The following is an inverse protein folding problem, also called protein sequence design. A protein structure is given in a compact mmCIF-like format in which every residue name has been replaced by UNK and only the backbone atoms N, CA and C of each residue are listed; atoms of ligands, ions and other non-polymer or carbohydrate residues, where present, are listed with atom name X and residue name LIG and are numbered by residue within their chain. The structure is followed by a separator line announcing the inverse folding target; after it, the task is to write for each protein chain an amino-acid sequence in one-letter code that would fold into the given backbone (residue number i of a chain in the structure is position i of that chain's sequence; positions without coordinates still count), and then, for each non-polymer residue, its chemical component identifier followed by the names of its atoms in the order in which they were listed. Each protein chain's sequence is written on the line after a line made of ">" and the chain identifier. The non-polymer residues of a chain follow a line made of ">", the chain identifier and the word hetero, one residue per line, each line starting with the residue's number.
data_IF_275835213777
#
_entry.id   IF_275835213777
#
_cell.length_a   1.000
_cell.length_b   1.000
_cell.length_c   1.000
_cell.angle_alpha   90.00
_cell.angle_beta   90.00
_cell.angle_gamma   90.00
#
_symmetry.space_group_name_H-M   'P 1'
#
loop_
_entity.id
_entity.type
_entity.pdbx_description
1 polymer ?
#
# COMPACT_ATOMS: atom_id res chain seq x y z
N UNK A 1 -24.04 7.94 -1.63
CA UNK A 1 -23.38 8.90 -2.07
C UNK A 1 -23.50 9.31 -3.60
N UNK A 2 -23.35 10.30 -4.14
CA UNK A 2 -23.43 10.27 -5.73
C UNK A 2 -22.71 10.06 -6.35
N UNK A 3 -22.65 9.93 -7.62
CA UNK A 3 -20.89 10.34 -8.53
C UNK A 3 -20.46 11.64 -8.30
N UNK A 4 -21.66 12.37 -7.60
CA UNK A 4 -21.23 14.21 -7.97
C UNK A 4 -20.51 14.26 -6.62
N UNK A 5 -20.29 13.41 -5.69
CA UNK A 5 -19.67 13.81 -4.52
C UNK A 5 -17.65 13.06 -4.13
N UNK A 6 -17.54 12.79 -5.18
CA UNK A 6 -16.56 12.34 -6.15
C UNK A 6 -15.46 12.98 -5.89
N UNK A 7 -14.45 13.11 -4.71
CA UNK A 7 -13.62 14.54 -4.99
C UNK A 7 -12.21 14.71 -6.23
N UNK A 8 -11.80 13.15 -6.45
CA UNK A 8 -10.74 12.35 -6.98
C UNK A 8 -11.24 11.10 -7.86
N UNK A 9 -11.50 12.00 -9.26
CA UNK A 9 -11.85 11.00 -10.33
C UNK A 9 -11.29 11.21 -11.63
N UNK A 10 -9.69 10.37 -11.64
CA UNK A 10 -9.22 10.86 -13.19
C UNK A 10 -9.58 9.70 -14.04
N UNK A 11 -9.83 10.42 -14.85
CA UNK A 11 -9.71 9.76 -15.97
C UNK A 11 -8.49 10.16 -17.40
N UNK A 12 -7.48 9.51 -16.89
CA UNK A 12 -6.64 9.88 -17.65
C UNK A 12 -5.62 8.54 -18.07
N UNK A 13 -6.46 7.29 -17.87
CA UNK A 13 -6.27 6.04 -18.42
C UNK A 13 -5.01 5.34 -17.78
N UNK A 14 -4.71 5.96 -16.67
CA UNK A 14 -3.82 5.12 -15.70
C UNK A 14 -4.51 4.00 -14.83
N UNK A 15 -3.92 2.96 -14.94
CA UNK A 15 -4.69 1.54 -13.89
C UNK A 15 -3.77 1.95 -12.43
N UNK A 16 -4.06 1.73 -11.49
CA UNK A 16 -3.34 1.90 -10.37
C UNK A 16 -3.38 0.32 -9.79
N UNK A 17 -4.28 -0.59 -10.73
CA UNK A 17 -3.79 -1.75 -10.44
C UNK A 17 -2.67 -2.94 -11.01
N UNK A 18 -2.76 -2.14 -12.49
CA UNK A 18 -1.70 -2.48 -12.78
C UNK A 18 -0.07 -2.16 -12.17
N UNK A 19 0.05 -0.84 -11.70
CA UNK A 19 0.89 -0.58 -11.18
C UNK A 19 1.54 -1.31 -9.98
N UNK A 20 0.26 -1.40 -9.27
CA UNK A 20 0.71 -2.82 -7.85
C UNK A 20 1.26 -4.39 -8.32
N UNK A 21 0.81 -4.78 -9.67
CA UNK A 21 1.05 -5.68 -9.97
C UNK A 21 3.10 -5.48 -10.10
N UNK A 22 3.44 -4.34 -10.33
CA UNK A 22 4.84 -4.74 -10.51
C UNK A 22 5.51 -3.63 -8.56
N UNK A 23 4.73 -2.93 -8.39
CA UNK A 23 5.39 -2.12 -7.00
C UNK A 23 5.22 -3.26 -6.09
N UNK A 24 3.97 -4.28 -5.79
CA UNK A 24 4.20 -5.02 -4.64
C UNK A 24 4.75 -6.02 -4.66
N UNK A 25 5.37 -6.80 -5.60
CA UNK A 25 6.49 -7.80 -5.97
C UNK A 25 7.91 -7.27 -5.32
N UNK A 26 7.81 -5.95 -6.02
CA UNK A 26 8.83 -5.28 -6.00
C UNK A 26 9.26 -5.04 -4.14
N UNK A 27 8.35 -4.76 -3.71
CA UNK A 27 8.16 -4.17 -1.89
C UNK A 27 8.20 -5.84 -1.49
N UNK A 28 7.42 -7.20 -2.01
CA UNK A 28 7.73 -7.90 -1.16
C UNK A 28 9.18 -8.40 -1.35
N UNK A 29 10.05 -8.01 -2.39
CA UNK A 29 11.98 -9.01 -2.76
C UNK A 29 11.94 -8.24 -1.52
N UNK A 30 12.12 -6.66 -1.06
CA UNK A 30 12.76 -6.03 -0.04
C UNK A 30 12.14 -6.23 1.86
N UNK A 31 11.08 -6.72 1.96
CA UNK A 31 10.93 -7.36 2.50
C UNK A 31 11.22 -8.29 3.44
N UNK A 32 11.63 -9.43 2.07
CA UNK A 32 11.91 -10.90 2.13
C UNK A 32 13.34 -10.61 2.58
N UNK A 33 14.10 -9.52 2.58
CA UNK A 33 15.55 -9.14 3.32
C UNK A 33 15.97 -8.74 4.60
N UNK A 34 14.19 -8.16 5.30
CA UNK A 34 14.34 -7.64 6.45
C UNK A 34 14.51 -9.20 7.69
N UNK A 35 15.46 -8.56 8.57
CA UNK A 35 15.88 -9.51 9.65
C UNK A 35 15.63 -9.31 10.83
N UNK A 36 15.60 -9.99 12.12
CA UNK A 36 15.49 -9.43 13.54
C UNK A 36 15.90 -8.17 13.77
N UNK A 37 17.02 -7.71 13.36
CA UNK A 37 17.92 -7.47 13.74
C UNK A 37 17.52 -5.68 13.37
N UNK A 38 16.86 -5.58 12.03
CA UNK A 38 16.04 -4.79 11.29
C UNK A 38 15.47 -3.78 11.95
N UNK A 39 14.35 -4.47 12.61
CA UNK A 39 12.88 -4.36 12.95
C UNK A 39 13.11 -3.58 13.95
N UNK A 40 13.84 -2.69 14.94
CA UNK A 40 14.18 -1.92 15.67
C UNK A 40 14.93 -0.14 15.53
N UNK A 41 14.93 -0.63 14.32
CA UNK A 41 15.70 0.49 13.44
C UNK A 41 15.13 1.86 13.03
N UNK A 42 15.31 2.75 13.10
CA UNK A 42 15.04 3.45 12.35
C UNK A 42 15.00 3.52 10.63
N UNK A 43 13.86 4.08 10.19
CA UNK A 43 13.34 4.06 8.15
C UNK A 43 13.37 5.81 8.42
N UNK A 44 13.55 6.10 6.96
CA UNK A 44 13.46 7.21 6.24
C UNK A 44 12.63 8.08 7.01
N UNK A 45 11.27 7.13 6.76
CA UNK A 45 9.81 7.77 7.71
C UNK A 45 10.28 8.02 8.57
N UNK A 46 9.68 9.31 9.35
CA UNK A 46 10.08 10.11 10.76
C UNK A 46 9.04 9.28 11.66
N UNK A 47 10.10 9.45 12.42
CA UNK A 47 9.35 9.03 13.93
C UNK A 47 9.20 7.05 13.66
N UNK A 48 9.07 6.69 13.02
CA UNK A 48 9.18 5.16 12.88
C UNK A 48 10.02 4.00 12.35
N UNK A 49 9.79 3.13 13.45
CA UNK A 49 10.67 1.49 13.11
C UNK A 49 11.03 0.77 11.89
N UNK A 50 11.71 0.45 11.63
CA UNK A 50 10.90 -0.69 10.84
C UNK A 50 10.01 -1.57 10.97
N UNK A 51 9.46 -2.12 12.41
CA UNK A 51 8.55 -2.83 12.69
C UNK A 51 6.90 -1.62 12.61
N UNK A 52 6.94 -0.35 12.73
CA UNK A 52 6.09 0.71 12.59
C UNK A 52 5.84 0.32 10.91
N UNK A 53 6.57 0.44 10.21
CA UNK A 53 6.72 0.32 9.02
C UNK A 53 5.86 -0.25 8.27
N UNK A 54 6.13 -1.86 8.50
CA UNK A 54 5.99 -3.23 8.52
C UNK A 54 4.35 -3.48 8.72
N UNK A 55 3.81 -2.71 10.16
CA UNK A 55 2.53 -2.64 10.61
C UNK A 55 2.12 -1.94 9.85
N UNK A 56 2.08 -0.66 9.36
CA UNK A 56 1.66 0.22 8.60
C UNK A 56 1.05 -0.60 6.67
N UNK A 57 2.55 -0.96 6.31
CA UNK A 57 2.31 -1.45 5.09
C UNK A 57 0.96 -3.10 5.48
N UNK A 58 1.51 -3.33 5.89
CA UNK A 58 0.47 -5.23 6.65
C UNK A 58 -0.54 -4.72 6.66
N UNK A 59 -1.38 -3.72 8.03
CA UNK A 59 -2.15 -3.71 8.54
C UNK A 59 -3.15 -2.44 7.73
N UNK A 60 -2.74 -1.53 6.50
CA UNK A 60 -3.48 -1.13 5.54
C UNK A 60 -3.58 -1.96 4.86
N UNK A 61 -2.60 -3.01 4.45
CA UNK A 61 -3.51 -3.79 3.30
C UNK A 61 -4.53 -4.77 3.71
N UNK A 62 -4.61 -5.41 5.06
CA UNK A 62 -5.57 -5.73 5.49
C UNK A 62 -7.11 -5.01 5.91
N UNK A 63 -6.67 -3.44 6.37
CA UNK A 63 -7.47 -2.85 6.32
C UNK A 63 -8.85 -2.59 5.41
N UNK A 64 -7.80 -2.24 4.00
CA UNK A 64 -8.39 -2.09 2.58
C UNK A 64 -9.49 -2.78 2.02
N UNK A 65 -8.43 -4.22 2.26
CA UNK A 65 -9.53 -5.52 1.73
C UNK A 65 -10.85 -5.31 2.46
N UNK A 66 -10.43 -5.15 3.82
CA UNK A 66 -11.88 -5.28 3.91
C UNK A 66 -12.55 -3.76 3.77
N UNK A 67 -12.17 -2.58 3.64
CA UNK A 67 -12.51 -1.21 3.14
C UNK A 67 -13.55 -1.91 1.80
N UNK A 68 -12.71 -2.60 1.08
CA UNK A 68 -13.02 -3.09 -0.67
C UNK A 68 -14.38 -3.88 -0.39
N UNK A 69 -14.83 -4.67 0.66
CA UNK A 69 -15.95 -5.48 1.14
C UNK A 69 -16.85 -4.62 1.67
N UNK A 70 -16.46 -3.24 1.91
CA UNK A 70 -17.48 -2.14 2.70
C UNK A 70 -17.52 -2.10 4.20
N UNK A 71 -16.31 -2.63 4.53
CA UNK A 71 -16.32 -2.31 6.08
C UNK A 71 -15.74 -0.91 6.14
N UNK A 72 -16.02 0.10 6.82
CA UNK A 72 -15.76 1.66 6.98
C UNK A 72 -13.57 1.38 6.82
N UNK A 73 -13.17 2.54 6.27
CA UNK A 73 -11.90 2.66 6.68
C UNK A 73 -11.39 3.77 7.86
N UNK A 74 -10.64 3.25 8.68
CA UNK A 74 -10.03 3.78 9.44
C UNK A 74 -9.12 4.84 9.46
N UNK A 75 -8.59 5.35 9.85
CA UNK A 75 -6.92 6.26 10.04
C UNK A 75 -6.16 5.45 10.39
N UNK A 76 -4.85 5.12 9.68
CA UNK A 76 -4.13 4.31 9.39
C UNK A 76 -2.45 5.16 9.71
N UNK A 77 -2.51 6.74 9.91
CA UNK A 77 -1.60 7.21 10.15
C UNK A 77 -0.52 7.60 10.97
N UNK A 78 -1.29 6.92 12.43
CA UNK A 78 -0.63 6.53 13.35
C UNK A 78 0.14 5.53 13.69
N UNK A 79 0.39 4.91 14.31
CA UNK A 79 1.26 3.36 15.18
C UNK A 79 0.19 2.44 14.80
N UNK A 80 0.14 1.53 14.30
CA UNK A 80 -0.75 0.25 14.29
C UNK A 80 -0.20 -0.52 15.20
N UNK A 81 -1.70 -1.48 16.01
CA UNK A 81 -1.23 -2.59 16.46
C UNK A 81 -0.22 -3.61 15.74
N UNK A 82 0.19 -4.76 16.05
CA UNK A 82 1.47 -5.65 15.32
C UNK A 82 0.69 -6.84 15.03
N UNK A 83 0.93 -6.29 13.71
CA UNK A 83 0.25 -7.61 12.67
C UNK A 83 1.21 -8.08 12.14
N UNK A 84 2.76 -8.12 12.36
CA UNK A 84 3.49 -8.51 11.71
C UNK A 84 4.15 -9.69 12.20
N UNK A 85 4.44 -9.23 13.22
CA UNK A 85 4.82 -10.60 14.41
C UNK A 85 6.52 -10.91 13.95
N UNK A 86 6.73 -12.15 13.83
CA UNK A 86 8.13 -12.06 13.83
C UNK A 86 8.46 -12.85 12.72
N UNK A 87 7.59 -12.94 11.66
CA UNK A 87 7.83 -12.88 10.17
C UNK A 87 6.72 -12.24 9.47
N UNK A 88 7.82 -10.85 8.55
CA UNK A 88 7.68 -9.56 7.76
C UNK A 88 7.01 -10.73 6.99
N UNK A 89 7.76 -11.43 6.15
CA UNK A 89 7.82 -12.25 4.96
C UNK A 89 6.37 -12.45 4.50
N UNK A 90 6.75 -13.88 5.47
CA UNK A 90 4.73 -14.25 5.37
C UNK A 90 3.35 -13.24 5.76
N UNK A 91 3.92 -12.23 6.98
CA UNK A 91 2.69 -11.32 7.12
C UNK A 91 2.21 -10.15 6.09
N UNK A 92 3.36 -10.30 5.11
CA UNK A 92 3.28 -9.21 3.96
C UNK A 92 2.64 -10.05 2.50
N UNK A 93 3.57 -11.07 3.01
CA UNK A 93 2.53 -12.15 1.59
C UNK A 93 1.25 -12.50 1.96
N UNK A 94 0.30 -13.02 2.87
CA UNK A 94 -0.70 -13.20 3.64
C UNK A 94 -1.89 -11.65 2.97
N UNK A 95 -1.35 -11.04 3.61
CA UNK A 95 -2.10 -9.51 3.26
C UNK A 95 -1.87 -9.16 2.01
N UNK A 96 -1.33 -9.26 1.19
CA UNK A 96 -1.07 -8.49 -0.11
C UNK A 96 -1.70 -9.57 -1.14
N UNK A 97 -1.69 -10.95 -0.80
CA UNK A 97 -2.80 -12.21 -1.46
C UNK A 97 -4.33 -11.85 -1.12
N UNK A 98 -4.60 -11.36 0.53
CA UNK A 98 -5.95 -11.15 0.79
C UNK A 98 -6.34 -9.79 -0.13
N UNK A 99 -5.51 -8.65 -0.49
CA UNK A 99 -6.08 -7.00 -0.95
C UNK A 99 -5.45 -7.86 -2.24
N UNK A 100 -5.59 -8.68 -2.53
CA UNK A 100 -5.74 -9.14 -4.23
C UNK A 100 -7.02 -9.60 -4.63
N UNK A 101 -7.21 -10.77 -3.61
CA UNK A 101 -8.60 -11.35 -3.57
C UNK A 101 -9.70 -10.39 -3.30
N UNK A 102 -9.46 -9.03 -2.48
CA UNK A 102 -10.39 -8.38 -2.64
C UNK A 102 -10.98 -7.55 -3.81
N UNK A 103 -9.86 -6.92 -4.84
CA UNK A 103 -10.05 -6.24 -5.70
C UNK A 103 -10.73 -7.62 -7.09
N UNK A 104 -10.86 -8.89 -6.95
CA UNK A 104 -11.36 -9.77 -7.72
C UNK A 104 -12.70 -9.74 -7.51
N UNK A 105 -13.34 -9.38 -6.75
CA UNK A 105 -14.82 -8.88 -6.23
C UNK A 105 -15.30 -8.19 -7.41
N UNK A 106 -16.51 -8.44 -7.72
CA UNK A 106 -17.47 -7.84 -8.96
C UNK A 106 -17.51 -6.33 -8.35
N UNK A 107 -17.44 -5.67 -9.13
CA UNK A 107 -17.80 -4.15 -8.53
C UNK A 107 -16.79 -3.86 -7.70
N UNK A 108 -15.71 -4.23 -7.16
CA UNK A 108 -14.68 -3.60 -6.10
C UNK A 108 -14.03 -2.16 -6.98
N UNK A 109 -13.89 -2.57 -7.98
CA UNK A 109 -12.89 -1.38 -8.38
C UNK A 109 -14.03 -0.12 -8.64
N UNK A 110 -15.36 -0.26 -8.54
CA UNK A 110 -16.39 0.99 -9.26
C UNK A 110 -16.68 1.58 -7.47
N UNK A 111 -16.53 0.39 -6.27
CA UNK A 111 -16.39 0.89 -5.37
C UNK A 111 -16.28 2.35 -4.26
N UNK A 112 -16.79 3.41 -3.75
CA UNK A 112 -16.68 4.59 -3.91
C UNK A 112 -16.08 4.03 -2.00
N UNK A 113 -15.09 4.74 -1.82
CA UNK A 113 -14.04 4.71 -0.30
C UNK A 113 -14.59 6.03 0.49
N UNK A 114 -14.68 6.18 1.46
CA UNK A 114 -14.90 7.17 2.01
C UNK A 114 -13.54 7.34 3.16
N UNK A 115 -13.24 8.44 2.22
CA UNK A 115 -11.71 8.24 3.00
C UNK A 115 -11.24 9.87 3.66
N UNK A 116 -10.54 10.09 4.73
CA UNK A 116 -10.28 11.33 5.65
C UNK A 116 -10.21 12.43 4.97
N UNK A 117 -9.80 12.21 3.72
CA UNK A 117 -8.95 13.27 2.91
C UNK A 117 -9.88 13.23 1.23
N UNK A 118 -11.09 12.73 1.69
CA UNK A 118 -12.31 12.45 0.35
C UNK A 118 -12.63 11.48 -0.14
N UNK A 119 -13.82 11.47 -0.85
CA UNK A 119 -14.48 9.98 -1.22
C UNK A 119 -13.77 9.85 -2.78
N UNK A 120 -13.40 8.74 -3.22
CA UNK A 120 -12.74 8.36 -3.96
C UNK A 120 -13.10 6.92 -4.61
N UNK A 121 -12.98 6.12 -5.57
CA UNK A 121 -13.19 5.04 -6.36
C UNK A 121 -12.33 4.05 -6.32
N UNK A 122 -12.64 2.73 -5.49
CA UNK A 122 -11.00 2.28 -5.00
C UNK A 122 -10.38 2.25 -6.45
N UNK A 123 -10.61 2.14 -7.75
CA UNK A 123 -9.61 2.04 -8.66
C UNK A 123 -8.76 3.36 -8.75
N UNK A 124 -8.82 4.59 -8.39
CA UNK A 124 -8.29 5.81 -8.17
C UNK A 124 -7.71 5.93 -6.97
N UNK A 125 -8.22 5.18 -6.07
CA UNK A 125 -7.38 4.68 -4.56
C UNK A 125 -5.94 4.21 -4.40
N UNK A 126 -6.55 3.34 -5.63
CA UNK A 126 -4.85 2.20 -6.01
C UNK A 126 -4.00 3.11 -6.64
N UNK A 127 -3.67 3.91 -7.27
CA UNK A 127 -3.10 5.00 -7.76
C UNK A 127 -2.16 5.69 -6.34
N UNK A 128 -2.78 5.87 -5.14
CA UNK A 128 -2.14 6.15 -3.88
C UNK A 128 -1.79 5.35 -3.17
N UNK A 129 -2.04 3.99 -3.62
CA UNK A 129 -1.78 3.14 -2.88
C UNK A 129 -0.56 2.63 -3.61
N UNK A 130 -0.42 3.02 -5.09
CA UNK A 130 1.23 2.28 -5.74
C UNK A 130 2.25 3.11 -5.27
N UNK A 131 1.56 5.04 -5.04
CA UNK A 131 2.80 5.59 -4.78
C UNK A 131 3.13 5.69 -3.62
N UNK A 132 2.50 5.07 -2.27
CA UNK A 132 2.54 5.45 -0.73
C UNK A 132 3.83 3.88 -1.17
N UNK A 133 3.58 2.60 -1.74
CA UNK A 133 4.28 1.52 -1.63
C UNK A 133 5.50 1.79 -2.20
N UNK A 134 5.41 2.49 -3.52
CA UNK A 134 6.85 2.99 -3.93
C UNK A 134 7.77 3.74 -3.01
N UNK A 135 7.44 4.39 -2.41
CA UNK A 135 8.73 5.12 -1.25
C UNK A 135 8.66 4.20 -0.15
N UNK A 136 7.56 3.29 0.22
CA UNK A 136 7.90 2.57 1.22
C UNK A 136 8.75 1.00 1.28
N UNK A 137 8.91 0.97 -0.42
CA UNK A 137 10.05 -0.19 -0.75
C UNK A 137 11.21 0.42 -1.07
N UNK A 138 11.89 1.86 -1.02
CA UNK A 138 13.13 2.46 -1.04
C UNK A 138 12.84 2.54 0.67
N UNK A 139 12.25 2.97 1.83
CA UNK A 139 12.16 2.92 2.90
C UNK A 139 12.68 1.75 3.52
N UNK A 140 12.44 0.77 3.13
CA UNK A 140 12.72 -0.96 3.62
C UNK A 140 14.32 -1.01 3.20
N UNK A 141 14.31 -0.45 1.87
CA UNK A 141 16.02 -0.84 1.63
C UNK A 141 16.45 -0.20 1.95
N UNK A 142 16.34 1.14 2.41
CA UNK A 142 17.34 1.96 3.11
C UNK A 142 17.74 1.30 4.22
N UNK A 143 16.97 0.46 5.23
CA UNK A 143 17.55 0.35 6.33
C UNK A 143 17.85 -1.10 6.40
N UNK A 144 17.55 -1.93 5.30
CA UNK A 144 18.28 -3.95 4.78
C UNK A 144 19.48 -3.64 4.30
N UNK A 145 19.67 -2.90 3.18
CA UNK A 145 20.38 -2.39 2.26
C UNK A 145 19.98 -3.29 0.72
N UNK A 146 19.01 -3.74 0.54
CA UNK A 146 18.16 -4.21 -0.83
C UNK A 146 18.21 -3.46 -1.72
N UNK A 147 17.78 -4.07 -2.71
CA UNK A 147 17.76 -3.21 -4.21
C UNK A 147 16.36 -3.27 -4.28
N UNK A 148 15.83 -2.18 -4.56
CA UNK A 148 14.37 -2.23 -5.39
C UNK A 148 14.44 -1.82 -6.90
N UNK A 149 13.80 -2.94 -7.58
CA UNK A 149 13.91 -2.86 -9.11
C UNK A 149 11.99 -2.62 -9.35
N UNK A 150 12.19 -0.98 -9.45
CA UNK A 150 10.41 -0.98 -10.20
C UNK A 150 11.41 0.11 -11.48
N UNK A 151 10.88 -0.32 -12.97
CA UNK A 151 10.95 0.33 -14.55
C UNK A 151 10.94 1.84 -14.10
N UNK A 152 11.88 2.74 -14.40
CA UNK A 152 11.54 4.41 -14.74
C UNK A 152 10.80 5.13 -15.48
N UNK A 153 10.31 4.25 -16.47
CA UNK A 153 8.77 4.38 -17.08
C UNK A 153 7.65 4.27 -16.07
N UNK A 154 7.18 3.43 -15.29
CA UNK A 154 6.49 3.21 -14.24
C UNK A 154 6.97 4.14 -13.25
N UNK A 155 7.86 4.69 -12.42
CA UNK A 155 7.85 5.48 -11.78
C UNK A 155 7.75 6.83 -12.08
N UNK A 156 8.20 7.44 -13.34
CA UNK A 156 7.55 8.57 -14.30
C UNK A 156 5.88 8.59 -14.01
N UNK A 157 5.25 7.94 -14.32
CA UNK A 157 3.87 7.60 -14.09
C UNK A 157 3.43 7.47 -12.73
N UNK A 158 3.75 7.10 -12.04
CA UNK A 158 3.27 7.46 -10.31
C UNK A 158 4.02 8.70 -9.74
N UNK A 159 5.40 9.20 -10.41
CA UNK A 159 5.77 10.63 -9.79
C UNK A 159 4.85 11.80 -10.73
N UNK A 160 4.16 11.48 -11.72
CA UNK A 160 3.01 12.49 -12.33
C UNK A 160 1.96 12.48 -11.51
N UNK A 161 1.83 11.57 -10.50
CA UNK A 161 0.46 11.35 -10.09
C UNK A 161 0.58 12.31 -8.75
N UNK A 162 1.51 12.51 -8.12
CA UNK A 162 2.07 12.97 -6.61
C UNK A 162 1.72 14.99 -6.07
#
# INVERSE_FOLDING_TARGET
>A
MSAQDLRFELDDGVNGGAQLQVVVPALGAAVATVRPEHMERATPCASWSMRDLLNHIVGGALMFADAFGGAPVRDISGRLPDVVGDDPSTAFGEAAARFGAALEEPGAMERVLDLPFGAMTVGTFLRFVAFDLTIHAWDVAAVTGATVEIPDELLGEIDAFS
#
